data_IF_071873232834
#
_entry.id   IF_071873232834
#
_cell.length_a   1.000
_cell.length_b   1.000
_cell.length_c   1.000
_cell.angle_alpha   90.00
_cell.angle_beta   90.00
_cell.angle_gamma   90.00
#
_symmetry.space_group_name_H-M   'P 1'
#
loop_
_entity.id
_entity.type
_entity.pdbx_description
1 polymer ?
#
# COMPACT_ATOMS: atom_id res chain seq x y z
N UNK A 1 -0.03 -16.37 3.44
CA UNK A 1 1.51 -16.80 3.77
C UNK A 1 1.62 -16.27 4.93
N UNK A 2 1.98 -17.35 6.04
CA UNK A 2 2.19 -17.08 7.58
C UNK A 2 3.53 -15.93 7.85
N UNK A 3 3.31 -14.81 7.69
CA UNK A 3 4.37 -13.66 8.09
C UNK A 3 4.22 -13.89 9.12
N UNK A 4 5.78 -13.42 9.62
CA UNK A 4 6.27 -13.29 10.64
C UNK A 4 6.64 -12.39 11.23
N UNK A 5 6.25 -10.99 11.43
CA UNK A 5 6.58 -9.81 12.64
C UNK A 5 7.41 -10.21 13.51
N UNK A 6 8.64 -10.32 13.46
CA UNK A 6 9.27 -10.55 15.22
C UNK A 6 8.79 -9.06 16.16
N UNK A 7 9.05 -9.85 16.97
CA UNK A 7 8.20 -9.33 18.34
C UNK A 7 8.54 -7.49 18.94
N UNK A 8 9.00 -7.05 18.26
CA UNK A 8 9.43 -5.62 18.29
C UNK A 8 9.60 -5.48 16.32
N UNK A 9 9.62 -5.99 15.71
CA UNK A 9 9.69 -5.02 13.92
C UNK A 9 8.30 -4.49 14.06
N UNK A 10 7.99 -3.47 13.31
CA UNK A 10 6.89 -3.01 13.03
C UNK A 10 7.26 -2.70 11.40
N UNK A 11 6.07 -2.92 10.90
CA UNK A 11 6.46 -2.47 8.78
C UNK A 11 5.32 -1.54 9.25
N UNK A 12 5.82 -0.39 8.31
CA UNK A 12 4.87 0.42 7.37
C UNK A 12 4.55 0.47 6.01
N UNK A 13 3.49 0.18 5.78
CA UNK A 13 2.99 0.41 4.43
C UNK A 13 2.49 1.64 3.80
N UNK A 14 2.82 2.26 3.11
CA UNK A 14 2.16 3.43 2.04
C UNK A 14 1.93 3.10 0.77
N UNK A 15 1.73 3.91 0.40
CA UNK A 15 1.80 3.56 -1.31
C UNK A 15 1.55 4.95 -2.12
N UNK A 16 2.19 4.93 -3.45
CA UNK A 16 2.76 6.01 -4.35
C UNK A 16 2.23 5.88 -5.55
N UNK A 17 1.55 7.25 -6.38
CA UNK A 17 1.01 6.52 -7.68
C UNK A 17 2.48 6.26 -8.58
N UNK A 18 2.40 5.06 -9.85
CA UNK A 18 3.12 5.03 -10.40
C UNK A 18 3.38 5.89 -11.31
N UNK A 19 4.84 6.68 -11.17
CA UNK A 19 5.21 7.50 -11.87
C UNK A 19 5.64 7.39 -13.92
N UNK A 20 4.25 6.34 -13.80
CA UNK A 20 4.59 6.12 -15.88
C UNK A 20 3.95 7.20 -16.30
N UNK A 21 4.51 7.75 -17.85
CA UNK A 21 3.79 8.89 -18.40
C UNK A 21 2.60 8.59 -18.77
N UNK A 22 2.12 7.72 -18.59
CA UNK A 22 0.11 7.74 -19.22
C UNK A 22 -0.25 7.56 -17.89
N UNK A 23 -0.02 7.56 -16.67
CA UNK A 23 -1.00 7.48 -15.36
C UNK A 23 -1.17 8.97 -15.09
N UNK A 24 -2.49 8.67 -14.43
CA UNK A 24 -2.79 10.36 -13.75
C UNK A 24 -2.54 10.52 -12.21
N UNK A 25 -1.43 11.02 -12.29
CA UNK A 25 -0.96 11.38 -10.89
C UNK A 25 -1.49 12.04 -10.00
N UNK A 26 -2.41 12.93 -9.98
CA UNK A 26 -3.37 13.54 -9.09
C UNK A 26 -5.14 13.22 -9.11
N UNK A 27 -5.25 11.98 -9.91
CA UNK A 27 -6.78 11.59 -9.82
C UNK A 27 -7.03 11.05 -8.72
N UNK A 28 -6.69 10.26 -7.64
CA UNK A 28 -6.80 9.24 -7.24
C UNK A 28 -6.49 10.31 -5.57
N UNK A 29 -7.09 10.07 -4.41
CA UNK A 29 -6.85 10.42 -2.99
C UNK A 29 -6.86 8.79 -2.09
N UNK A 30 -6.73 8.90 -1.25
CA UNK A 30 -6.69 7.50 -0.48
C UNK A 30 -6.21 8.32 0.81
N UNK A 31 -7.39 6.99 1.98
CA UNK A 31 -7.24 7.47 3.30
C UNK A 31 -7.27 5.92 4.30
N UNK A 32 -6.35 5.29 4.79
CA UNK A 32 -5.25 6.15 5.80
C UNK A 32 -4.20 6.45 4.60
N UNK A 33 -3.30 7.39 5.31
CA UNK A 33 -1.85 7.36 4.34
C UNK A 33 -1.03 6.82 4.34
N UNK A 34 -0.91 5.66 6.09
CA UNK A 34 0.01 5.00 6.65
C UNK A 34 -0.68 3.29 7.33
N UNK A 35 -0.11 2.56 7.00
CA UNK A 35 -0.60 1.22 7.34
C UNK A 35 0.71 0.73 8.62
N UNK A 36 -0.03 0.23 9.64
CA UNK A 36 0.80 -0.10 10.84
C UNK A 36 0.37 -1.60 11.13
N UNK A 37 1.77 -2.63 10.89
CA UNK A 37 1.42 -4.28 10.80
C UNK A 37 2.70 -4.14 12.37
N UNK A 38 1.96 -4.94 13.30
CA UNK A 38 2.99 -5.33 14.09
C UNK A 38 2.70 -6.74 13.80
N UNK A 39 3.41 -7.64 15.29
CA UNK A 39 3.10 -9.21 15.81
C UNK A 39 1.11 -9.13 16.44
N UNK A 40 0.83 -7.12 16.70
CA UNK A 40 -0.14 -8.20 17.83
C UNK A 40 -1.51 -7.75 16.22
N UNK A 41 -1.28 -6.97 15.45
CA UNK A 41 -2.62 -6.69 14.64
C UNK A 41 -2.12 -6.98 13.42
N UNK A 42 -1.24 -7.71 12.57
CA UNK A 42 -0.94 -8.43 11.21
C UNK A 42 -1.90 -9.19 10.67
N UNK A 43 -2.68 -9.74 11.64
CA UNK A 43 -3.79 -10.78 10.95
C UNK A 43 -5.23 -9.68 10.77
N UNK A 44 -5.11 -8.71 11.51
CA UNK A 44 -6.39 -7.79 11.45
C UNK A 44 -6.55 -7.39 9.43
N UNK A 45 -8.14 -7.09 9.73
CA UNK A 45 -8.19 -6.43 8.56
C UNK A 45 -8.06 -4.72 8.68
N UNK A 46 -7.54 -4.60 7.53
CA UNK A 46 -7.50 -2.55 7.46
C UNK A 46 -7.34 -2.30 5.98
N UNK A 47 -8.81 -1.52 6.50
CA UNK A 47 -9.31 -0.86 4.91
C UNK A 47 -8.98 0.63 4.40
N UNK A 48 -8.32 0.52 3.47
CA UNK A 48 -8.07 1.68 2.70
C UNK A 48 -9.06 2.14 1.66
N UNK A 49 -9.51 3.40 2.13
CA UNK A 49 -10.64 4.53 1.09
C UNK A 49 -9.92 4.82 -0.26
N UNK A 50 -10.15 4.39 -1.34
CA UNK A 50 -9.86 5.39 -2.53
C UNK A 50 -10.84 6.05 -3.24
N UNK A 51 -10.63 7.56 -3.48
CA UNK A 51 -11.37 8.51 -4.15
C UNK A 51 -10.52 8.77 -5.60
N UNK A 52 -11.43 8.86 -6.07
CA UNK A 52 -11.44 9.53 -7.75
C UNK A 52 -11.48 10.77 -7.06
N UNK A 53 -10.71 11.71 -7.61
CA UNK A 53 -11.08 13.24 -7.30
C UNK A 53 -11.22 14.49 -8.93
N UNK A 54 -11.22 13.18 -9.47
CA UNK A 54 -11.22 13.54 -11.19
C UNK A 54 -11.07 12.69 -12.33
N UNK A 55 -11.30 13.08 -13.93
CA UNK A 55 -11.60 12.02 -14.72
C UNK A 55 -10.07 12.07 -15.23
N UNK A 56 -9.39 10.81 -15.63
CA UNK A 56 -8.35 11.03 -16.14
C UNK A 56 -7.85 9.14 -16.62
N UNK A 57 -6.92 8.83 -17.04
CA UNK A 57 -6.42 7.34 -17.12
C UNK A 57 -6.00 6.44 -16.58
N UNK A 58 -6.35 5.10 -16.64
CA UNK A 58 -5.47 4.58 -15.32
C UNK A 58 -4.57 4.84 -14.66
N UNK A 59 -4.53 4.25 -13.04
CA UNK A 59 -3.78 5.00 -11.70
C UNK A 59 -3.36 3.72 -11.45
N UNK A 60 -2.23 3.73 -11.25
CA UNK A 60 -1.32 2.14 -10.55
C UNK A 60 -1.22 3.11 -9.20
N UNK A 61 -1.25 2.06 -8.12
CA UNK A 61 -0.43 2.75 -7.09
C UNK A 61 0.58 1.52 -6.33
N UNK A 62 1.81 1.60 -5.88
CA UNK A 62 2.35 1.03 -5.34
C UNK A 62 2.55 1.30 -4.00
N UNK A 63 2.83 -0.33 -3.62
CA UNK A 63 3.48 -0.37 -2.16
C UNK A 63 4.67 0.52 -1.84
N UNK A 64 4.29 1.00 -0.56
CA UNK A 64 6.12 1.26 -0.50
C UNK A 64 5.93 0.93 1.33
N UNK A 65 7.07 -0.04 1.46
CA UNK A 65 7.31 -0.85 2.55
C UNK A 65 8.63 -0.25 3.09
N UNK A 66 8.26 0.00 4.20
CA UNK A 66 9.50 0.63 5.19
C UNK A 66 9.41 -0.57 6.65
N UNK A 67 10.21 -0.24 7.42
CA UNK A 67 10.36 -1.14 8.65
C UNK A 67 10.72 -2.39 8.97
N UNK A 68 10.77 -3.59 9.66
CA UNK A 68 11.24 -4.76 9.84
C UNK A 68 10.22 -6.10 9.20
N UNK A 69 10.53 -6.85 8.75
CA UNK A 69 9.40 -8.25 8.58
C UNK A 69 8.50 -8.54 7.24
N UNK A 70 9.17 -7.02 6.23
CA UNK A 70 8.73 -6.91 4.74
C UNK A 70 9.50 -8.05 3.74
N UNK A 71 10.48 -8.35 4.84
CA UNK A 71 11.87 -9.37 3.65
C UNK A 71 10.93 -10.17 2.68
N UNK A 72 9.82 -11.05 3.66
CA UNK A 72 9.76 -12.40 3.27
C UNK A 72 7.98 -12.10 1.78
N UNK A 73 7.96 -10.78 1.84
CA UNK A 73 6.47 -9.98 1.52
C UNK A 73 6.80 -9.40 -0.01
N UNK A 74 6.19 -10.15 -1.27
CA UNK A 74 6.74 -10.09 -2.27
C UNK A 74 6.12 -8.07 -2.57
N UNK A 75 6.15 -7.15 -2.92
CA UNK A 75 5.48 -6.03 -3.85
C UNK A 75 4.64 -6.31 -4.22
N UNK A 76 4.71 -7.11 -5.46
CA UNK A 76 3.51 -7.16 -6.41
C UNK A 76 2.45 -7.52 -5.85
N UNK A 77 1.87 -7.78 -4.59
CA UNK A 77 1.31 -8.55 -4.17
C UNK A 77 0.01 -7.18 -2.86
N UNK A 78 0.54 -6.25 -3.07
CA UNK A 78 0.12 -4.91 -2.46
C UNK A 78 0.30 -3.66 -3.58
N UNK A 79 0.16 -4.67 -5.18
CA UNK A 79 -0.27 -3.29 -6.47
C UNK A 79 -1.73 -3.43 -6.13
N UNK A 80 -2.36 -1.73 -7.25
CA UNK A 80 -3.52 -1.84 -6.76
C UNK A 80 -3.43 -1.22 -8.10
N UNK A 81 -4.89 -1.25 -8.92
CA UNK A 81 -4.82 -0.94 -10.44
C UNK A 81 -6.47 -0.26 -10.74
N UNK A 82 -6.50 0.90 -10.74
CA UNK A 82 -7.55 1.94 -11.14
C UNK A 82 -7.50 2.18 -12.45
N UNK A 83 -9.19 1.73 -12.89
CA UNK A 83 -9.56 2.12 -14.68
C UNK A 83 -10.54 3.09 -14.38
#
# INVERSE_FOLDING_TARGET
>A
PRHRVNGNDTMILQFRVDETSSECQDCLTWEPKEFYFNIKNFHEYHTMIVTRIKDGSETTIDPIMNGGGHDKIPFYYYRLVFR
#
